data_IF_250264805981
#
_entry.id   IF_250264805981
#
_cell.length_a   1.000
_cell.length_b   1.000
_cell.length_c   1.000
_cell.angle_alpha   90.00
_cell.angle_beta   90.00
_cell.angle_gamma   90.00
#
_symmetry.space_group_name_H-M   'P 1'
#
loop_
_entity.id
_entity.type
_entity.pdbx_description
1 polymer ?
#
# COMPACT_ATOMS: atom_id res chain seq x y z
N UNK A 1 -31.29 18.89 -19.76
CA UNK A 1 -30.95 18.36 -18.93
C UNK A 1 -30.75 17.25 -18.53
N UNK A 2 -30.30 16.03 -19.06
CA UNK A 2 -30.60 14.73 -18.89
C UNK A 2 -31.03 14.62 -17.50
N UNK A 3 -31.68 14.29 -16.61
CA UNK A 3 -32.00 13.74 -15.06
C UNK A 3 -30.76 12.63 -15.39
N UNK A 4 -29.82 12.64 -13.89
CA UNK A 4 -28.31 11.72 -13.82
C UNK A 4 -29.78 10.58 -13.11
N UNK A 5 -29.47 9.05 -14.08
CA UNK A 5 -30.55 8.61 -13.83
C UNK A 5 -29.39 6.57 -13.02
N UNK A 6 -29.62 6.60 -11.51
CA UNK A 6 -28.76 5.46 -10.85
C UNK A 6 -28.68 4.24 -11.41
N UNK A 7 -28.15 3.57 -11.89
CA UNK A 7 -27.88 2.44 -12.32
C UNK A 7 -27.72 1.51 -11.29
N UNK A 8 -27.08 1.45 -9.88
CA UNK A 8 -27.55 0.84 -8.78
C UNK A 8 -28.96 1.14 -8.03
N UNK A 9 -30.13 2.37 -8.30
CA UNK A 9 -31.11 2.17 -8.01
C UNK A 9 -32.06 1.29 -9.26
N UNK A 10 -31.31 1.31 -10.11
CA UNK A 10 -32.32 0.97 -11.22
C UNK A 10 -31.99 -0.68 -11.08
N UNK A 11 -30.87 -1.31 -10.97
CA UNK A 11 -30.62 -2.67 -10.79
C UNK A 11 -30.82 -3.21 -9.14
N UNK A 12 -31.97 -2.42 -8.46
CA UNK A 12 -32.23 -2.80 -7.33
C UNK A 12 -33.10 -4.35 -7.22
N UNK A 13 -33.11 -5.21 -6.29
CA UNK A 13 -33.32 -6.63 -6.13
C UNK A 13 -33.12 -7.47 -7.92
N UNK A 14 -32.22 -7.19 -8.54
CA UNK A 14 -31.82 -7.87 -9.84
C UNK A 14 -30.11 -8.16 -9.19
N UNK A 15 -29.36 -8.02 -8.67
CA UNK A 15 -28.10 -8.16 -8.18
C UNK A 15 -27.89 -9.44 -8.22
N UNK A 16 -28.95 -10.69 -7.96
CA UNK A 16 -28.48 -11.82 -7.38
C UNK A 16 -28.59 -12.70 -8.55
N UNK A 17 -29.18 -11.69 -10.19
CA UNK A 17 -29.75 -12.49 -11.43
C UNK A 17 -29.00 -12.56 -12.13
N UNK A 18 -28.62 -13.71 -13.22
CA UNK A 18 -27.94 -13.18 -14.19
C UNK A 18 -28.00 -12.18 -15.29
N UNK A 19 -27.07 -11.87 -16.15
CA UNK A 19 -27.07 -10.64 -16.95
C UNK A 19 -28.82 -11.39 -17.90
N UNK A 20 -28.59 -12.62 -18.35
CA UNK A 20 -29.88 -13.03 -19.23
C UNK A 20 -31.44 -12.79 -18.68
N UNK A 21 -31.60 -12.87 -16.67
CA UNK A 21 -33.07 -12.94 -16.31
C UNK A 21 -32.85 -11.06 -16.37
N UNK A 22 -31.83 -10.33 -17.05
CA UNK A 22 -32.62 -9.01 -16.76
C UNK A 22 -33.52 -8.38 -17.72
N UNK A 23 -34.33 -7.09 -17.47
CA UNK A 23 -35.15 -6.69 -18.86
C UNK A 23 -34.08 -6.37 -19.71
N UNK A 24 -34.42 -6.48 -20.93
CA UNK A 24 -33.66 -6.03 -21.67
C UNK A 24 -33.20 -4.73 -21.73
N UNK A 25 -33.71 -3.82 -21.06
CA UNK A 25 -33.61 -2.31 -21.02
C UNK A 25 -31.80 -2.07 -20.04
N UNK A 26 -32.58 -3.06 -18.92
CA UNK A 26 -31.19 -2.80 -17.51
C UNK A 26 -30.14 -3.94 -18.42
N UNK A 27 -30.36 -4.74 -18.94
CA UNK A 27 -28.95 -5.95 -19.68
C UNK A 27 -28.33 -5.17 -20.37
N UNK A 28 -28.97 -4.22 -21.36
CA UNK A 28 -27.69 -3.15 -22.38
C UNK A 28 -27.57 -2.12 -21.66
N UNK A 29 -27.97 -1.41 -20.96
CA UNK A 29 -27.03 -0.47 -19.88
C UNK A 29 -25.92 -1.22 -19.03
N UNK A 30 -26.27 -3.03 -18.45
CA UNK A 30 -24.87 -3.20 -17.99
C UNK A 30 -24.26 -3.69 -18.70
N UNK A 31 -24.49 -4.30 -20.08
CA UNK A 31 -23.54 -4.73 -21.01
C UNK A 31 -22.54 -3.60 -21.54
N UNK A 32 -23.41 -1.83 -21.27
CA UNK A 32 -22.43 -0.89 -22.02
C UNK A 32 -21.21 -0.36 -20.54
N UNK A 33 -21.89 -0.37 -19.51
CA UNK A 33 -21.21 0.31 -18.33
C UNK A 33 -20.45 -0.78 -17.48
N UNK A 34 -20.76 -1.97 -17.84
CA UNK A 34 -19.52 -3.29 -17.03
C UNK A 34 -18.47 -3.30 -17.46
N UNK A 35 -17.84 -3.01 -18.55
CA UNK A 35 -16.95 -3.46 -19.59
C UNK A 35 -15.79 -2.51 -18.24
N UNK A 36 -14.21 -3.78 -18.28
CA UNK A 36 -13.84 -4.94 -19.15
C UNK A 36 -14.38 -6.00 -18.11
N UNK A 37 -15.35 -5.66 -17.02
CA UNK A 37 -15.90 -7.21 -15.85
C UNK A 37 -17.52 -7.50 -15.89
N UNK A 38 -17.20 -8.51 -17.18
CA UNK A 38 -18.54 -9.17 -17.38
C UNK A 38 -19.42 -9.17 -16.35
N UNK A 39 -20.74 -8.98 -15.84
CA UNK A 39 -21.82 -9.17 -15.36
C UNK A 39 -21.73 -10.52 -14.30
N UNK A 40 -21.82 -11.53 -15.48
CA UNK A 40 -22.18 -12.73 -14.90
C UNK A 40 -20.63 -13.19 -14.20
N UNK A 41 -19.55 -12.54 -14.25
CA UNK A 41 -18.07 -12.93 -13.21
C UNK A 41 -18.17 -12.35 -12.04
N UNK A 42 -19.31 -11.67 -11.48
CA UNK A 42 -18.97 -11.01 -10.30
C UNK A 42 -20.27 -11.43 -9.31
N UNK A 43 -20.16 -11.55 -8.06
CA UNK A 43 -20.72 -11.97 -7.08
C UNK A 43 -22.11 -10.96 -6.87
N UNK A 44 -23.12 -10.93 -6.21
CA UNK A 44 -24.13 -10.17 -6.49
C UNK A 44 -23.68 -8.65 -5.12
N UNK A 45 -22.88 -9.01 -4.57
CA UNK A 45 -22.24 -7.88 -3.62
C UNK A 45 -21.10 -7.05 -4.72
N UNK A 46 -20.25 -7.79 -5.49
CA UNK A 46 -19.03 -7.37 -6.45
C UNK A 46 -20.27 -6.54 -7.59
N UNK A 47 -21.16 -6.92 -7.95
CA UNK A 47 -22.17 -6.63 -8.74
C UNK A 47 -22.92 -4.92 -8.12
N UNK A 48 -22.52 -5.24 -7.15
CA UNK A 48 -23.10 -3.38 -6.29
C UNK A 48 -22.08 -2.55 -6.03
N UNK A 49 -21.29 -3.51 -6.00
CA UNK A 49 -19.72 -2.22 -6.15
C UNK A 49 -19.57 -1.85 -7.11
N UNK A 50 -19.49 -2.22 -8.22
CA UNK A 50 -19.45 -1.95 -9.67
C UNK A 50 -20.12 -1.00 -10.10
N UNK A 51 -21.81 -1.13 -9.97
CA UNK A 51 -22.72 -0.10 -10.03
C UNK A 51 -22.75 1.08 -9.39
N UNK A 52 -22.53 1.57 -8.31
CA UNK A 52 -22.00 1.94 -7.27
C UNK A 52 -20.25 3.15 -7.55
N UNK A 53 -19.87 2.22 -8.46
CA UNK A 53 -18.77 3.03 -9.04
C UNK A 53 -18.78 3.55 -10.29
N UNK A 54 -19.51 3.02 -11.26
CA UNK A 54 -20.49 3.93 -12.18
C UNK A 54 -20.98 5.08 -11.57
N UNK A 55 -21.72 4.59 -10.95
CA UNK A 55 -22.99 6.00 -10.61
C UNK A 55 -22.14 6.95 -10.20
N UNK A 56 -20.95 6.84 -9.29
CA UNK A 56 -19.71 7.80 -8.97
C UNK A 56 -19.48 8.73 -10.11
N UNK A 57 -18.97 8.03 -11.12
CA UNK A 57 -18.32 8.64 -12.09
C UNK A 57 -19.43 9.63 -13.11
N UNK A 58 -20.79 8.75 -13.12
CA UNK A 58 -21.78 9.63 -14.13
C UNK A 58 -22.46 10.74 -12.88
N UNK A 59 -22.46 10.80 -12.29
CA UNK A 59 -22.77 12.02 -11.47
C UNK A 59 -21.83 12.90 -11.24
N UNK A 60 -23.01 13.94 -11.79
CA UNK A 60 -22.70 15.49 -11.68
C UNK A 60 -21.92 16.15 -10.29
N UNK A 61 -22.74 15.49 -9.24
CA UNK A 61 -22.62 16.28 -8.17
C UNK A 61 -21.28 15.61 -7.44
N UNK A 62 -20.69 14.17 -7.84
CA UNK A 62 -19.53 14.48 -7.55
C UNK A 62 -18.18 14.76 -8.07
N UNK A 63 -18.51 15.10 -9.69
CA UNK A 63 -17.56 15.90 -10.31
C UNK A 63 -16.39 16.84 -9.87
N UNK A 64 -16.86 17.55 -8.56
CA UNK A 64 -15.83 18.61 -8.16
C UNK A 64 -14.55 17.69 -7.61
N UNK A 65 -15.55 17.06 -6.91
CA UNK A 65 -14.56 15.78 -6.02
C UNK A 65 -13.71 14.79 -6.69
N UNK A 66 -13.90 14.24 -7.70
CA UNK A 66 -13.49 13.48 -8.79
C UNK A 66 -12.47 14.37 -9.46
N UNK A 67 -12.44 15.58 -10.07
CA UNK A 67 -11.64 16.64 -10.49
C UNK A 67 -10.36 16.73 -9.21
N UNK A 68 -10.95 17.02 -8.01
CA UNK A 68 -9.83 17.17 -7.05
C UNK A 68 -8.76 16.37 -6.83
N UNK A 69 -9.52 15.19 -6.67
CA UNK A 69 -8.59 14.02 -6.52
C UNK A 69 -7.91 13.85 -7.91
N UNK A 70 -8.36 13.81 -8.96
CA UNK A 70 -7.03 13.93 -9.97
C UNK A 70 -6.32 14.70 -10.16
N UNK A 71 -6.68 16.06 -9.47
CA UNK A 71 -5.37 17.20 -9.43
C UNK A 71 -4.57 16.70 -8.36
N UNK A 72 -4.95 16.58 -7.09
CA UNK A 72 -4.35 15.85 -6.56
C UNK A 72 -2.85 14.70 -6.69
N UNK A 73 -3.40 13.96 -7.51
CA UNK A 73 -2.60 12.74 -7.77
C UNK A 73 -1.34 13.40 -9.25
N UNK A 74 -1.88 13.92 -9.63
CA UNK A 74 -1.01 14.86 -10.76
C UNK A 74 -0.12 15.10 -10.20
N UNK A 75 -0.46 16.13 -9.09
CA UNK A 75 0.64 16.80 -8.29
C UNK A 75 1.87 15.99 -7.30
N UNK A 76 1.15 15.14 -7.17
CA UNK A 76 1.84 14.18 -6.06
C UNK A 76 2.86 13.02 -7.29
N UNK A 77 2.63 12.73 -7.74
CA UNK A 77 3.07 12.38 -9.39
C UNK A 77 4.31 12.72 -10.05
N UNK A 78 3.87 14.62 -10.12
CA UNK A 78 5.07 15.34 -10.49
C UNK A 78 6.08 15.10 -9.22
N UNK A 79 5.50 15.80 -7.88
CA UNK A 79 6.70 16.10 -6.79
C UNK A 79 7.67 14.63 -6.60
N UNK A 80 6.94 13.60 -6.70
CA UNK A 80 7.67 12.22 -6.25
C UNK A 80 8.55 12.07 -7.78
N UNK A 81 8.21 12.72 -8.59
CA UNK A 81 9.25 12.75 -10.29
C UNK A 81 10.34 13.07 -10.06
N UNK A 82 10.31 14.98 -9.20
CA UNK A 82 11.38 15.46 -9.15
C UNK A 82 12.42 14.94 -8.19
N UNK A 83 11.37 14.50 -6.88
CA UNK A 83 12.49 13.82 -6.26
C UNK A 83 13.41 12.77 -6.43
N UNK A 84 12.75 12.35 -7.75
CA UNK A 84 13.72 10.82 -7.73
C UNK A 84 15.08 11.77 -9.39
N UNK A 85 14.22 12.46 -9.94
CA UNK A 85 15.33 13.55 -11.04
C UNK A 85 16.20 14.04 -9.58
N UNK A 86 16.14 14.71 -8.76
CA UNK A 86 17.14 15.25 -7.66
C UNK A 86 17.74 14.63 -7.12
N UNK A 87 16.90 13.20 -6.85
CA UNK A 87 18.53 11.91 -6.13
C UNK A 87 19.45 11.51 -7.35
N UNK A 88 18.85 11.46 -8.65
CA UNK A 88 20.35 11.04 -9.67
C UNK A 88 21.03 11.90 -10.46
N UNK A 89 20.70 13.29 -9.96
CA UNK A 89 21.58 14.72 -10.33
C UNK A 89 22.85 14.15 -9.40
N UNK A 90 24.11 14.23 -10.32
CA UNK A 90 25.24 14.17 -9.70
C UNK A 90 25.87 15.47 -8.93
N UNK A 91 26.61 15.39 -7.99
CA UNK A 91 26.97 16.74 -6.79
C UNK A 91 28.49 16.97 -6.78
N UNK A 92 29.08 17.09 -8.40
CA UNK A 92 30.40 17.13 -8.03
C UNK A 92 31.13 18.03 -7.19
N UNK A 93 30.64 19.02 -6.29
CA UNK A 93 31.34 19.86 -5.67
C UNK A 93 30.16 20.00 -4.38
N UNK A 94 30.79 20.24 -3.42
CA UNK A 94 29.81 20.32 -1.74
C UNK A 94 28.64 21.29 -1.52
N UNK A 95 29.40 22.29 -2.42
CA UNK A 95 28.13 23.11 -2.74
C UNK A 95 26.60 23.06 -3.54
N UNK A 96 27.07 21.97 -4.61
CA UNK A 96 25.69 21.49 -5.63
C UNK A 96 25.37 20.29 -4.48
N UNK A 97 26.02 19.62 -3.37
CA UNK A 97 25.72 18.70 -2.89
C UNK A 97 23.92 19.45 -1.71
N UNK A 98 24.82 20.77 -1.14
CA UNK A 98 23.81 21.14 -0.11
C UNK A 98 22.68 21.39 -1.10
N UNK A 99 22.50 22.42 -2.13
CA UNK A 99 21.54 23.06 -2.81
C UNK A 99 20.98 21.83 -2.99
N UNK A 100 21.31 20.78 -3.50
CA UNK A 100 20.19 19.44 -3.73
C UNK A 100 19.62 18.83 -2.22
N UNK A 101 20.49 18.68 -1.60
CA UNK A 101 19.66 18.59 -0.02
C UNK A 101 18.34 19.06 0.31
N UNK A 102 18.49 20.73 0.18
CA UNK A 102 17.99 21.73 0.30
C UNK A 102 16.43 21.65 -0.54
N UNK A 103 16.64 21.49 -1.61
CA UNK A 103 15.62 21.37 -2.84
C UNK A 103 14.69 19.98 -2.39
N UNK A 104 15.57 18.93 -2.43
CA UNK A 104 14.69 17.10 -1.84
C UNK A 104 13.93 17.58 -0.50
N UNK A 105 14.77 18.27 0.74
CA UNK A 105 14.05 18.29 1.78
C UNK A 105 12.76 19.09 1.80
N UNK A 106 12.57 20.48 1.13
CA UNK A 106 11.72 20.81 0.45
C UNK A 106 10.59 20.45 -0.23
N UNK A 107 11.00 19.39 -1.53
CA UNK A 107 10.28 18.80 -2.61
C UNK A 107 9.24 17.80 -1.22
N UNK A 108 10.45 16.79 -0.23
CA UNK A 108 9.77 15.82 0.37
C UNK A 108 8.80 16.74 1.36
N UNK A 109 8.78 17.67 1.69
CA UNK A 109 7.92 18.67 2.82
C UNK A 109 6.36 18.51 2.18
N UNK A 110 6.50 19.39 0.77
CA UNK A 110 5.28 19.30 0.07
C UNK A 110 4.58 18.30 -0.05
N UNK A 111 5.15 17.20 -0.57
CA UNK A 111 4.72 16.06 -0.51
C UNK A 111 4.26 15.53 0.60
N UNK A 112 4.61 15.28 1.75
CA UNK A 112 4.01 15.24 3.37
C UNK A 112 2.81 15.81 3.45
N UNK A 113 2.65 17.27 3.05
CA UNK A 113 1.38 18.38 2.96
C UNK A 113 0.16 17.89 1.86
N UNK A 114 0.66 17.69 1.10
CA UNK A 114 -0.84 17.17 -0.07
C UNK A 114 -1.10 15.61 0.31
N UNK A 115 -0.34 14.73 1.04
CA UNK A 115 -0.40 13.22 1.41
C UNK A 115 -1.31 13.49 2.72
N UNK A 116 -1.58 14.52 3.32
CA UNK A 116 -2.23 15.02 4.97
C UNK A 116 -3.54 15.47 4.15
N UNK A 117 -3.43 17.14 3.10
CA UNK A 117 -4.60 17.55 2.61
C UNK A 117 -5.64 16.17 1.48
N UNK A 118 -5.14 15.34 0.89
CA UNK A 118 -5.54 14.32 0.42
C UNK A 118 -6.88 13.30 1.83
N UNK A 119 -5.95 12.98 2.50
CA UNK A 119 -6.57 12.52 3.68
C UNK A 119 -7.77 12.68 4.42
N UNK A 120 -7.23 14.45 4.46
CA UNK A 120 -8.49 14.94 5.11
C UNK A 120 -10.09 15.50 4.18
N UNK A 121 -9.85 15.73 3.00
CA UNK A 121 -10.49 15.75 2.01
C UNK A 121 -11.26 14.72 2.01
N UNK A 122 -10.86 13.52 1.98
CA UNK A 122 -11.92 12.80 1.99
C UNK A 122 -12.44 12.05 2.57
N UNK A 123 -11.90 12.40 4.05
CA UNK A 123 -13.04 11.81 5.01
C UNK A 123 -14.58 13.15 5.48
N UNK A 124 -13.80 14.41 4.96
CA UNK A 124 -15.15 15.64 4.95
C UNK A 124 -16.22 15.09 4.18
N UNK A 125 -15.96 14.86 2.93
CA UNK A 125 -16.99 14.93 1.62
C UNK A 125 -17.62 13.31 1.60
N UNK A 126 -17.20 12.26 3.07
CA UNK A 126 -18.21 10.87 2.94
C UNK A 126 -19.34 11.79 4.31
N UNK A 127 -19.52 12.56 4.18
CA UNK A 127 -20.58 12.82 5.42
C UNK A 127 -21.87 13.13 4.86
N UNK A 128 -22.31 12.41 4.38
CA UNK A 128 -23.92 11.68 4.09
C UNK A 128 -23.62 9.85 4.13
N UNK A 129 -24.70 9.79 5.20
CA UNK A 129 -24.98 8.04 5.17
C UNK A 129 -24.31 7.48 4.64
N UNK A 130 -23.16 6.75 5.86
CA UNK A 130 -23.33 4.89 6.00
C UNK A 130 -23.48 4.33 7.07
N UNK A 131 -24.31 3.32 6.87
CA UNK A 131 -25.09 2.44 7.90
C UNK A 131 -23.45 1.69 8.18
N UNK A 132 -23.79 1.54 9.88
CA UNK A 132 -22.68 1.13 10.79
C UNK A 132 -21.83 -0.35 10.83
N UNK A 133 -22.15 -0.94 10.12
CA UNK A 133 -21.38 -2.30 9.66
C UNK A 133 -19.99 -2.08 8.67
N UNK A 134 -20.18 -1.43 8.00
CA UNK A 134 -18.57 -1.19 6.88
C UNK A 134 -17.69 -1.06 8.11
N UNK A 135 -17.64 -0.61 8.94
CA UNK A 135 -16.35 -0.11 9.64
C UNK A 135 -15.14 -1.31 10.49
N UNK A 136 -15.75 -2.68 9.91
CA UNK A 136 -15.21 -3.60 10.96
C UNK A 136 -13.89 -3.89 10.13
N UNK A 137 -13.77 -3.54 9.01
CA UNK A 137 -11.73 -4.10 8.50
C UNK A 137 -11.06 -3.09 8.05
N UNK A 138 -10.99 -1.81 7.67
CA UNK A 138 -9.67 -1.19 7.38
C UNK A 138 -9.75 0.06 8.33
N UNK A 139 -9.80 0.25 9.56
CA UNK A 139 -9.05 1.19 10.95
C UNK A 139 -7.86 0.31 11.01
N UNK A 140 -6.93 0.38 10.46
CA UNK A 140 -5.30 0.04 11.19
C UNK A 140 -5.49 1.86 11.78
N UNK A 141 -6.19 1.91 13.54
CA UNK A 141 -6.38 2.99 13.58
C UNK A 141 -4.71 3.44 14.18
N UNK A 142 -3.96 4.43 13.36
CA UNK A 142 -2.35 4.74 14.16
C UNK A 142 -3.23 5.08 15.46
N UNK A 143 -2.32 5.36 16.45
CA UNK A 143 -3.08 5.34 18.05
C UNK A 143 -3.01 6.74 18.25
N UNK A 144 -3.69 7.64 19.19
CA UNK A 144 -3.59 8.99 19.18
C UNK A 144 -2.31 9.65 19.72
N UNK A 145 -1.74 10.12 19.11
CA UNK A 145 0.02 10.65 19.76
C UNK A 145 -0.20 10.94 21.26
N UNK A 146 0.38 9.99 22.49
CA UNK A 146 0.27 10.47 23.54
C UNK A 146 -0.46 9.18 24.43
N UNK A 147 -1.06 8.53 23.87
CA UNK A 147 -1.34 7.33 24.62
C UNK A 147 -1.03 6.34 24.72
N UNK A 148 -1.22 5.29 25.64
CA UNK A 148 -0.57 4.17 26.00
C UNK A 148 0.11 3.10 24.82
N UNK A 149 -1.02 3.20 23.66
CA UNK A 149 -0.81 2.35 22.18
C UNK A 149 0.22 2.96 21.66
N UNK A 150 0.31 4.20 21.50
CA UNK A 150 0.89 5.16 21.02
C UNK A 150 2.62 4.38 20.88
N UNK A 151 2.53 4.81 22.79
CA UNK A 151 4.05 4.55 23.15
C UNK A 151 4.51 3.49 23.44
N UNK A 152 3.73 2.37 23.39
CA UNK A 152 3.52 0.83 23.15
C UNK A 152 4.03 0.81 21.05
N UNK A 153 3.80 1.27 20.59
CA UNK A 153 3.38 1.03 19.25
C UNK A 153 5.05 1.67 18.76
N UNK A 154 5.26 3.18 18.92
CA UNK A 154 6.41 3.56 18.63
C UNK A 154 7.63 3.14 19.38
N UNK A 155 7.32 2.18 20.50
CA UNK A 155 8.85 1.86 20.93
C UNK A 155 8.76 0.41 20.03
N UNK A 156 7.89 -0.56 20.27
CA UNK A 156 7.91 -1.28 18.48
C UNK A 156 8.71 -1.11 17.28
N UNK A 157 8.27 0.43 17.16
CA UNK A 157 8.93 0.66 15.65
C UNK A 157 10.28 0.87 15.93
N UNK A 158 10.42 1.39 16.99
CA UNK A 158 11.91 1.89 17.30
C UNK A 158 12.63 0.80 17.01
N UNK A 159 12.25 -0.12 18.02
CA UNK A 159 13.16 -1.30 18.36
C UNK A 159 13.08 -2.23 16.53
N UNK A 160 12.06 -2.59 15.77
CA UNK A 160 11.99 -3.16 14.57
C UNK A 160 13.41 -2.38 13.92
N UNK A 161 12.80 -0.94 13.72
CA UNK A 161 14.12 0.05 12.99
C UNK A 161 15.63 -0.53 13.92
N UNK A 162 15.53 -1.00 15.06
CA UNK A 162 17.11 -1.28 15.27
C UNK A 162 17.79 -2.52 14.91
N UNK A 163 16.49 -3.16 14.50
CA UNK A 163 16.55 -4.65 14.47
C UNK A 163 17.20 -4.83 12.82
N UNK A 164 16.05 -4.29 12.14
CA UNK A 164 16.24 -3.99 10.80
C UNK A 164 17.59 -3.67 10.19
N UNK A 165 18.10 -2.60 10.48
CA UNK A 165 19.46 -1.99 9.97
C UNK A 165 20.70 -2.80 10.03
N UNK A 166 21.46 -2.26 8.90
CA UNK A 166 22.95 -2.90 8.27
C UNK A 166 23.70 -3.20 10.06
N UNK A 167 24.21 -4.36 10.16
CA UNK A 167 24.64 -5.04 11.29
C UNK A 167 23.70 -5.17 12.51
N UNK A 168 22.49 -4.98 12.40
CA UNK A 168 21.14 -5.14 13.16
C UNK A 168 21.50 -6.44 13.17
N UNK A 169 20.37 -7.12 13.85
CA UNK A 169 20.02 -9.06 14.37
C UNK A 169 19.62 -9.45 13.27
N UNK A 170 18.66 -8.97 12.50
CA UNK A 170 17.92 -9.54 11.49
C UNK A 170 18.37 -9.41 10.21
N UNK A 171 19.62 -8.51 10.00
CA UNK A 171 20.11 -8.15 8.91
C UNK A 171 21.88 -9.46 9.44
N UNK A 172 22.11 -9.86 10.17
CA UNK A 172 23.03 -10.81 10.60
C UNK A 172 22.34 -12.21 10.40
N UNK A 173 21.15 -11.82 10.72
CA UNK A 173 20.10 -13.38 10.59
C UNK A 173 20.08 -14.17 9.18
N UNK A 174 19.72 -12.50 8.38
CA UNK A 174 19.53 -13.11 6.74
C UNK A 174 20.78 -13.60 6.34
N UNK A 175 22.01 -12.70 6.52
CA UNK A 175 23.31 -12.72 5.87
C UNK A 175 23.58 -14.63 6.77
N UNK A 176 23.65 -15.16 7.56
CA UNK A 176 23.86 -17.17 7.70
C UNK A 176 23.56 -17.22 7.06
N UNK A 177 21.99 -16.97 6.85
CA UNK A 177 21.14 -18.43 5.52
C UNK A 177 21.35 -17.74 4.48
N UNK A 178 22.20 -16.74 3.99
CA UNK A 178 22.77 -16.55 2.42
C UNK A 178 23.91 -17.40 2.35
N UNK A 179 24.29 -17.56 3.58
CA UNK A 179 26.03 -18.22 3.73
C UNK A 179 25.56 -19.62 3.40
N UNK A 180 24.46 -20.39 4.40
CA UNK A 180 24.17 -21.47 4.03
C UNK A 180 23.20 -21.85 3.17
N UNK A 181 23.22 -21.16 2.27
CA UNK A 181 21.98 -21.15 1.36
C UNK A 181 23.03 -21.07 0.09
N UNK A 182 24.27 -20.72 -0.08
CA UNK A 182 25.30 -21.19 -1.11
C UNK A 182 25.56 -22.37 -0.85
N UNK A 183 25.73 -23.49 -0.06
CA UNK A 183 25.73 -25.24 -0.52
C UNK A 183 27.19 -25.53 0.51
N UNK A 184 27.91 -24.79 0.66
CA UNK A 184 29.54 -24.63 0.87
C UNK A 184 29.54 -25.57 2.67
N UNK A 185 28.47 -25.40 3.04
CA UNK A 185 29.22 -26.63 4.48
C UNK A 185 28.36 -27.53 4.43
N UNK A 186 28.53 -28.53 4.88
CA UNK A 186 28.22 -29.79 4.97
C UNK A 186 27.27 -30.47 6.19
N UNK A 187 26.96 -28.72 7.01
CA UNK A 187 25.69 -29.24 8.06
C UNK A 187 26.05 -27.68 8.53
N UNK A 188 24.64 -27.45 9.21
CA UNK A 188 24.34 -26.22 9.68
C UNK A 188 25.06 -25.11 11.14
N UNK A 189 25.37 -26.79 12.19
CA UNK A 189 26.14 -26.74 13.25
C UNK A 189 27.83 -26.24 12.65
N UNK A 190 28.43 -26.91 11.41
CA UNK A 190 29.66 -26.16 10.97
C UNK A 190 29.64 -24.53 9.94
N UNK A 191 28.12 -24.40 9.53
CA UNK A 191 27.94 -22.95 9.04
C UNK A 191 28.25 -22.17 10.19
N UNK A 192 27.18 -22.32 10.98
CA UNK A 192 27.47 -21.69 13.09
C UNK A 192 28.24 -21.34 13.11
N UNK A 193 29.43 -22.35 13.33
CA UNK A 193 30.62 -22.33 13.89
C UNK A 193 31.46 -21.51 13.30
N UNK A 194 31.80 -21.48 12.42
CA UNK A 194 32.74 -20.57 11.20
C UNK A 194 32.47 -19.55 11.05
N UNK A 195 30.99 -19.48 10.77
CA UNK A 195 30.41 -17.80 10.22
C UNK A 195 30.16 -16.66 11.60
N UNK A 196 29.34 -17.49 12.75
CA UNK A 196 29.68 -16.72 13.69
C UNK A 196 30.19 -15.46 13.95
N UNK A 197 31.53 -15.46 14.65
CA UNK A 197 32.62 -14.53 14.64
C UNK A 197 32.32 -13.17 13.40
N UNK A 198 32.68 -14.17 11.66
CA UNK A 198 32.46 -12.89 11.27
C UNK A 198 31.27 -11.99 11.06
N UNK A 199 30.15 -12.57 11.42
CA UNK A 199 28.58 -11.85 11.37
C UNK A 199 28.88 -10.53 12.98
N UNK A 200 29.42 -11.26 13.61
CA UNK A 200 29.95 -10.89 14.93
C UNK A 200 28.31 -10.69 15.71
N UNK A 201 27.68 -12.44 15.78
CA UNK A 201 27.33 -12.86 16.62
C UNK A 201 27.46 -14.22 17.34
N UNK A 202 26.73 -14.82 18.35
CA UNK A 202 27.27 -15.80 19.29
C UNK A 202 27.08 -17.08 18.22
N UNK A 203 27.38 -18.11 18.77
CA UNK A 203 27.16 -19.40 18.01
C UNK A 203 26.00 -19.94 17.91
N UNK A 204 25.26 -20.08 19.38
CA UNK A 204 23.61 -20.14 19.81
C UNK A 204 23.08 -19.21 18.82
N UNK A 205 23.45 -18.35 18.75
CA UNK A 205 22.42 -17.22 17.86
C UNK A 205 22.61 -17.51 16.33
N UNK A 206 23.76 -17.98 15.98
CA UNK A 206 23.52 -18.12 14.44
C UNK A 206 22.96 -19.65 14.33
N UNK A 207 23.08 -20.70 14.82
CA UNK A 207 22.62 -21.99 14.97
C UNK A 207 21.09 -21.60 15.02
N UNK A 208 20.41 -21.21 16.40
CA UNK A 208 19.06 -21.12 16.20
C UNK A 208 18.59 -19.71 14.63
N UNK A 209 19.50 -19.42 13.61
CA UNK A 209 19.32 -18.41 12.83
C UNK A 209 18.65 -19.45 11.69
N UNK A 210 19.89 -20.36 11.68
CA UNK A 210 19.45 -21.78 10.46
C UNK A 210 18.86 -22.54 11.20
N UNK A 211 18.10 -22.73 11.89
CA UNK A 211 16.57 -23.65 12.58
C UNK A 211 15.71 -23.20 11.70
N UNK A 212 15.08 -24.69 10.94
CA UNK A 212 13.99 -24.25 9.57
C UNK A 212 14.27 -23.68 8.18
N UNK A 213 15.71 -23.89 8.29
CA UNK A 213 16.25 -23.26 6.64
C UNK A 213 15.99 -24.67 5.86
N UNK A 214 15.54 -24.17 4.68
CA UNK A 214 16.17 -25.39 3.89
C UNK A 214 17.21 -26.32 3.28
N UNK A 215 17.52 -27.16 2.84
CA UNK A 215 18.74 -27.65 2.62
C UNK A 215 19.64 -27.05 1.66
N UNK A 216 20.90 -26.47 0.90
CA UNK A 216 20.79 -26.04 -0.07
C UNK A 216 21.15 -26.83 -0.89
N UNK A 217 20.37 -26.38 -2.39
CA UNK A 217 21.16 -27.16 -3.82
C UNK A 217 22.48 -27.31 -3.71
N UNK A 218 23.33 -28.51 -3.71
CA UNK A 218 24.50 -28.98 -3.68
C UNK A 218 24.96 -29.13 -5.40
N UNK A 219 25.59 -28.64 -5.82
CA UNK A 219 25.76 -28.79 -7.27
C UNK A 219 26.86 -29.74 -7.31
#
# INVERSE_FOLDING_TARGET
MSSYDSLTLALEGWFDKLLCDLPDALRQRVEEDFLPMPWDRLTAAGRRDVTQQVDYKADPATEQVRQFCWDQSERMILITTDIAKWEAIATPTALDLAQKETRLIELRQELTVIEAESFVSATESNTAEQPADAQILKAQKNPEVGLQEWRSQNARNAANKRHDQPGGSRYKKSQIRGIWASGNYSSRDICAEQECAALGMSFSTARKALNNTPAPSRC
#
